data_IF_437355802949
#
_entry.id   IF_437355802949
#
_cell.length_a   1.000
_cell.length_b   1.000
_cell.length_c   1.000
_cell.angle_alpha   90.00
_cell.angle_beta   90.00
_cell.angle_gamma   90.00
#
_symmetry.space_group_name_H-M   'P 1'
#
loop_
_entity.id
_entity.type
_entity.pdbx_description
1 polymer ?
#
# COMPACT_ATOMS: atom_id res chain seq x y z
N UNK A 1 -29.47 6.98 -48.70
CA UNK A 1 -28.12 6.92 -47.93
C UNK A 1 -28.23 7.27 -46.61
N UNK A 2 -28.89 8.66 -46.34
CA UNK A 2 -29.50 8.85 -44.92
C UNK A 2 -30.45 8.49 -44.27
N UNK A 3 -31.44 7.94 -45.52
CA UNK A 3 -32.73 7.42 -44.44
C UNK A 3 -32.30 5.83 -43.62
N UNK A 4 -30.92 5.12 -44.35
CA UNK A 4 -30.33 4.14 -43.65
C UNK A 4 -29.80 4.27 -42.20
N UNK A 5 -29.11 5.25 -42.29
CA UNK A 5 -28.92 5.90 -40.89
C UNK A 5 -29.61 6.16 -39.70
N UNK A 6 -30.71 6.43 -39.87
CA UNK A 6 -31.84 6.59 -39.52
C UNK A 6 -32.51 5.45 -38.57
N UNK A 7 -32.73 4.05 -38.99
CA UNK A 7 -32.94 3.11 -38.45
C UNK A 7 -32.30 2.17 -37.55
N UNK A 8 -30.79 2.84 -38.09
CA UNK A 8 -29.66 2.16 -37.63
C UNK A 8 -28.88 2.72 -36.51
N UNK A 9 -29.52 3.58 -35.74
CA UNK A 9 -28.68 4.98 -35.28
C UNK A 9 -28.12 4.63 -34.07
N UNK A 10 -28.74 3.61 -33.20
CA UNK A 10 -27.92 3.17 -32.31
C UNK A 10 -26.12 2.30 -32.47
N UNK A 11 -26.65 1.74 -34.03
CA UNK A 11 -25.15 0.92 -34.60
C UNK A 11 -24.93 1.80 -35.02
N UNK A 12 -25.05 3.37 -35.25
CA UNK A 12 -23.85 4.22 -35.66
C UNK A 12 -23.50 5.17 -34.74
N UNK A 13 -24.01 5.79 -33.45
CA UNK A 13 -23.40 5.98 -32.44
C UNK A 13 -21.93 4.86 -32.06
N UNK A 14 -22.26 3.95 -31.67
CA UNK A 14 -21.63 2.54 -31.11
C UNK A 14 -20.48 2.78 -32.15
N UNK A 15 -20.28 2.78 -33.73
CA UNK A 15 -19.60 2.63 -34.29
C UNK A 15 -18.64 4.06 -34.35
N UNK A 16 -19.02 5.03 -34.05
CA UNK A 16 -18.62 6.51 -34.11
C UNK A 16 -17.54 6.87 -32.96
N UNK A 17 -18.29 5.62 -31.32
CA UNK A 17 -17.58 6.05 -30.04
C UNK A 17 -16.01 5.01 -30.22
N UNK A 18 -16.18 3.80 -31.28
CA UNK A 18 -15.10 2.82 -31.24
C UNK A 18 -14.52 3.24 -31.96
N UNK A 19 -14.48 4.34 -32.90
CA UNK A 19 -13.42 4.70 -33.87
C UNK A 19 -13.41 5.90 -33.23
N UNK A 20 -13.43 6.96 -32.01
CA UNK A 20 -13.08 7.86 -31.53
C UNK A 20 -11.84 7.03 -30.56
N UNK A 21 -12.03 6.07 -29.83
CA UNK A 21 -11.44 5.23 -28.83
C UNK A 21 -10.07 4.93 -29.51
N UNK A 22 -9.65 3.87 -30.60
CA UNK A 22 -8.91 3.56 -31.19
C UNK A 22 -8.45 5.01 -32.07
N UNK A 23 -8.44 6.00 -32.47
CA UNK A 23 -8.07 7.03 -32.40
C UNK A 23 -6.87 8.14 -31.55
N UNK A 24 -7.26 7.84 -30.24
CA UNK A 24 -6.78 8.47 -29.17
C UNK A 24 -5.21 7.45 -28.63
N UNK A 25 -5.59 6.24 -29.09
CA UNK A 25 -4.29 5.23 -29.08
C UNK A 25 -2.99 5.69 -30.13
N UNK A 26 -2.98 5.95 -30.97
CA UNK A 26 -2.11 6.38 -31.39
C UNK A 26 -1.40 7.53 -31.64
N UNK A 27 -1.19 8.56 -30.56
CA UNK A 27 -0.34 9.56 -30.64
C UNK A 27 0.31 9.21 -29.15
N UNK A 28 0.96 8.68 -28.75
CA UNK A 28 1.68 8.31 -27.46
C UNK A 28 3.19 7.46 -27.92
N UNK A 29 3.07 7.16 -29.33
CA UNK A 29 4.37 5.97 -29.20
C UNK A 29 5.13 6.83 -30.17
N UNK A 30 5.83 7.68 -30.47
CA UNK A 30 7.09 8.63 -30.81
C UNK A 30 8.44 8.17 -30.08
N UNK A 31 9.17 7.38 -29.64
CA UNK A 31 10.05 7.40 -28.92
C UNK A 31 10.72 5.94 -29.35
N UNK A 32 12.20 6.15 -30.32
CA UNK A 32 12.44 5.18 -31.52
C UNK A 32 13.52 4.26 -30.73
N UNK A 33 13.48 3.36 -30.56
CA UNK A 33 14.32 2.21 -30.05
C UNK A 33 15.09 2.16 -31.20
N UNK A 34 16.66 2.42 -30.93
CA UNK A 34 17.66 1.25 -31.84
C UNK A 34 18.97 0.86 -30.92
N UNK A 35 18.99 -0.64 -31.05
CA UNK A 35 19.63 -1.52 -30.07
C UNK A 35 20.49 -1.84 -30.48
N UNK A 36 21.61 -1.83 -29.95
CA UNK A 36 23.06 -2.94 -29.91
C UNK A 36 24.34 -2.55 -31.31
N UNK A 37 25.60 -2.85 -30.14
CA UNK A 37 26.71 -3.21 -30.51
C UNK A 37 28.11 -2.31 -30.84
N UNK A 38 29.02 -2.41 -29.81
CA UNK A 38 30.31 -2.71 -30.11
C UNK A 38 30.93 -1.17 -30.31
N UNK A 39 32.14 -1.62 -29.09
CA UNK A 39 33.53 -0.98 -29.17
C UNK A 39 34.44 0.16 -28.77
N UNK A 40 34.76 -0.05 -27.76
CA UNK A 40 36.00 0.77 -27.21
C UNK A 40 36.38 2.30 -27.36
N UNK A 41 35.47 3.07 -26.18
CA UNK A 41 36.46 4.16 -25.92
C UNK A 41 37.49 4.48 -25.09
N UNK A 42 38.66 4.56 -25.84
CA UNK A 42 39.98 4.45 -25.46
C UNK A 42 40.29 5.63 -23.90
N UNK A 43 41.11 5.40 -22.89
CA UNK A 43 41.58 6.24 -22.24
C UNK A 43 41.38 6.97 -21.96
N UNK A 44 41.18 7.18 -20.74
CA UNK A 44 41.00 8.29 -19.83
C UNK A 44 41.67 8.08 -18.31
N UNK A 45 42.83 8.52 -18.32
CA UNK A 45 43.54 8.25 -17.27
C UNK A 45 43.30 8.04 -15.93
N UNK A 46 43.48 6.98 -15.09
CA UNK A 46 43.27 6.88 -13.81
C UNK A 46 44.12 7.64 -12.93
N UNK A 47 43.42 8.57 -12.01
CA UNK A 47 44.53 9.27 -10.80
C UNK A 47 43.17 9.15 -9.75
N UNK A 48 43.86 7.65 -9.21
CA UNK A 48 42.78 6.79 -8.05
C UNK A 48 43.00 8.09 -6.56
N UNK A 49 41.90 8.19 -6.48
CA UNK A 49 41.49 8.28 -4.73
C UNK A 49 40.21 7.25 -4.53
N UNK A 50 41.49 6.32 -3.69
CA UNK A 50 40.37 4.59 -3.51
C UNK A 50 39.79 5.00 -2.69
N UNK A 51 38.25 5.52 -2.46
CA UNK A 51 37.65 5.29 -1.69
C UNK A 51 37.73 4.51 -1.34
N UNK A 52 37.53 3.82 -0.52
CA UNK A 52 37.35 2.24 0.06
C UNK A 52 35.49 2.42 0.10
N UNK A 53 34.50 2.41 -1.21
CA UNK A 53 33.37 1.90 -0.69
C UNK A 53 33.37 0.69 -0.04
N UNK A 54 32.99 1.29 1.33
CA UNK A 54 32.44 -0.14 2.22
C UNK A 54 31.38 -0.37 1.73
N UNK A 55 31.79 -2.09 1.34
CA UNK A 55 30.03 -3.12 0.46
C UNK A 55 28.70 -2.36 1.21
N UNK A 56 28.01 -2.04 0.58
CA UNK A 56 27.01 -1.57 0.56
C UNK A 56 26.06 -2.75 0.90
N UNK A 57 25.52 -2.78 2.11
CA UNK A 57 24.92 -4.01 2.82
C UNK A 57 23.60 -3.75 2.06
N UNK A 58 23.42 -5.01 1.33
CA UNK A 58 22.17 -5.29 0.60
C UNK A 58 21.20 -5.26 1.64
N UNK A 59 20.39 -4.31 1.26
CA UNK A 59 19.40 -4.02 1.96
C UNK A 59 17.97 -5.53 1.62
N UNK A 60 17.50 -6.05 3.24
CA UNK A 60 16.56 -7.33 3.05
C UNK A 60 15.48 -6.62 2.69
N UNK A 61 14.63 -7.75 2.44
CA UNK A 61 13.08 -7.20 1.55
C UNK A 61 12.47 -6.65 2.72
N UNK A 62 12.46 -6.91 3.95
CA UNK A 62 11.93 -6.57 5.28
C UNK A 62 11.92 -4.77 5.51
N UNK A 63 13.43 -4.81 5.02
CA UNK A 63 13.79 -2.76 5.75
C UNK A 63 13.43 -2.02 4.48
N UNK A 64 13.60 -2.68 3.35
CA UNK A 64 12.88 -2.34 2.18
C UNK A 64 11.57 -1.85 2.05
N UNK A 65 10.17 -3.08 2.76
CA UNK A 65 8.98 -3.19 2.67
C UNK A 65 8.56 -1.78 3.86
N UNK A 66 9.56 -2.11 5.15
CA UNK A 66 9.08 -1.09 5.96
C UNK A 66 9.50 0.44 5.47
N UNK A 67 10.75 0.85 4.82
CA UNK A 67 10.79 1.78 4.65
C UNK A 67 10.02 2.42 3.60
N UNK A 68 9.32 1.55 2.61
CA UNK A 68 8.33 1.79 1.93
C UNK A 68 7.02 2.04 2.17
N UNK A 69 6.72 1.85 3.47
CA UNK A 69 5.39 1.41 3.89
C UNK A 69 5.40 2.80 4.60
N UNK A 70 6.56 3.50 5.42
CA UNK A 70 7.15 4.60 6.29
C UNK A 70 6.65 5.73 5.58
N UNK A 71 7.51 6.03 4.31
CA UNK A 71 7.23 6.61 3.59
C UNK A 71 5.67 7.15 2.65
N UNK A 72 4.81 6.29 3.14
CA UNK A 72 3.37 6.58 2.42
C UNK A 72 2.70 7.79 3.72
N UNK A 73 3.50 8.05 4.57
CA UNK A 73 3.03 8.40 5.81
C UNK A 73 3.63 9.94 5.41
N UNK A 74 2.32 10.67 6.01
CA UNK A 74 2.66 12.38 5.78
C UNK A 74 4.02 13.49 6.29
N UNK A 75 4.14 12.61 7.97
CA UNK A 75 5.55 12.87 8.60
C UNK A 75 5.87 11.69 8.83
N UNK A 76 7.04 10.94 7.99
CA UNK A 76 7.02 9.48 8.85
C UNK A 76 8.14 9.61 9.96
N UNK A 77 9.03 10.39 9.62
CA UNK A 77 10.18 10.40 10.60
C UNK A 77 9.74 11.33 11.99
N UNK A 78 8.35 11.89 12.19
CA UNK A 78 8.00 12.69 13.30
C UNK A 78 7.16 11.86 14.28
N UNK A 79 7.45 11.46 15.64
CA UNK A 79 7.12 10.85 16.55
C UNK A 79 5.10 11.14 17.53
N UNK A 80 4.52 10.75 17.61
CA UNK A 80 3.54 11.69 18.24
C UNK A 80 3.28 11.05 19.50
N UNK A 81 2.43 11.66 20.59
CA UNK A 81 2.92 11.77 21.88
C UNK A 81 2.74 10.25 22.43
N UNK A 82 2.98 10.13 23.87
CA UNK A 82 3.02 9.02 24.42
C UNK A 82 1.34 8.62 24.34
N UNK A 83 0.58 9.33 24.61
CA UNK A 83 -1.24 8.99 24.86
C UNK A 83 -1.18 9.28 23.35
N UNK A 84 -1.09 9.03 22.43
CA UNK A 84 -1.67 8.98 21.29
C UNK A 84 -0.88 7.38 20.51
N UNK A 85 -0.15 7.49 21.41
CA UNK A 85 0.70 5.64 21.05
C UNK A 85 0.06 5.09 21.74
N UNK A 86 -0.47 5.06 22.70
CA UNK A 86 -1.30 4.22 23.93
C UNK A 86 -2.72 4.05 23.00
N UNK A 87 -3.48 5.09 22.88
CA UNK A 87 -4.30 5.27 22.36
C UNK A 87 -5.00 4.55 21.33
N UNK A 88 -4.17 4.62 20.15
CA UNK A 88 -3.65 3.75 18.61
C UNK A 88 -3.33 2.20 19.10
N UNK A 89 -2.70 2.03 19.96
CA UNK A 89 -1.78 0.50 20.36
C UNK A 89 -3.63 0.16 21.13
N UNK A 90 -4.28 0.72 21.78
CA UNK A 90 -5.68 -0.28 22.71
C UNK A 90 -6.79 -0.26 21.75
N UNK A 91 -6.52 0.65 20.42
CA UNK A 91 -7.75 0.31 19.40
C UNK A 91 -7.21 -0.76 18.31
N UNK A 92 -5.79 -0.86 18.63
CA UNK A 92 -5.77 -2.43 17.98
C UNK A 92 -5.76 -3.74 18.33
N UNK A 93 -5.22 -3.37 19.76
CA UNK A 93 -5.53 -4.98 20.19
C UNK A 93 -6.89 -5.12 20.67
N UNK A 94 -8.29 -4.49 20.58
CA UNK A 94 -9.43 -4.46 20.99
C UNK A 94 -10.09 -5.03 19.35
N UNK A 95 -9.33 -4.15 18.06
CA UNK A 95 -9.49 -4.93 16.89
C UNK A 95 -9.15 -6.12 16.43
N UNK A 96 -7.81 -6.88 17.11
CA UNK A 96 -7.34 -7.71 16.71
C UNK A 96 -7.74 -9.07 17.37
N UNK A 97 -8.50 -8.49 18.55
CA UNK A 97 -8.93 -9.49 19.37
C UNK A 97 -10.34 -9.54 19.14
N UNK A 98 -10.95 -8.96 18.84
CA UNK A 98 -12.54 -8.93 18.05
C UNK A 98 -12.59 -10.39 16.90
N UNK A 99 -11.39 -9.85 15.70
CA UNK A 99 -11.00 -10.52 14.64
C UNK A 99 -10.81 -12.10 15.28
N UNK A 100 -10.31 -12.23 16.10
CA UNK A 100 -9.36 -13.23 16.28
C UNK A 100 -10.22 -14.48 17.01
N UNK A 101 -11.25 -13.37 18.07
CA UNK A 101 -12.86 -14.06 18.21
C UNK A 101 -13.53 -14.82 17.54
N UNK A 102 -13.74 -13.55 16.43
CA UNK A 102 -14.64 -14.41 15.53
C UNK A 102 -14.23 -15.50 14.52
N UNK A 103 -12.75 -15.56 14.57
CA UNK A 103 -12.26 -17.08 14.11
C UNK A 103 -12.85 -17.25 12.49
N UNK A 104 -14.01 -16.81 11.81
CA UNK A 104 -14.49 -17.11 10.61
C UNK A 104 -14.16 -15.91 9.77
N UNK A 105 -13.43 -16.09 8.51
CA UNK A 105 -13.33 -14.48 7.99
C UNK A 105 -14.61 -14.08 7.46
N UNK A 106 -15.44 -14.94 6.80
CA UNK A 106 -16.71 -13.72 5.94
C UNK A 106 -17.32 -13.46 7.05
N UNK A 107 -17.38 -13.16 8.09
CA UNK A 107 -18.03 -12.72 9.77
C UNK A 107 -17.58 -11.71 10.07
N UNK A 108 -15.97 -11.56 9.62
CA UNK A 108 -15.18 -10.19 9.97
C UNK A 108 -15.53 -8.91 9.44
N UNK A 109 -15.82 -8.00 9.96
CA UNK A 109 -16.44 -6.85 9.71
C UNK A 109 -15.98 -5.68 10.46
N UNK A 110 -15.70 -4.39 9.51
CA UNK A 110 -15.65 -3.45 10.23
C UNK A 110 -16.75 -2.77 11.15
N UNK A 111 -16.71 -2.12 12.38
CA UNK A 111 -17.71 -1.82 13.29
C UNK A 111 -17.09 -0.34 14.12
N UNK A 112 -17.53 0.43 14.86
CA UNK A 112 -17.53 1.10 16.13
C UNK A 112 -16.75 0.35 17.10
N UNK A 113 -17.09 -0.84 17.71
CA UNK A 113 -17.01 -1.62 18.83
C UNK A 113 -15.35 -2.17 18.67
N UNK A 114 -15.26 -2.66 17.29
CA UNK A 114 -13.65 -3.23 17.31
C UNK A 114 -12.70 -1.89 16.06
N UNK A 115 -13.50 -0.52 16.63
CA UNK A 115 -12.56 0.51 15.95
C UNK A 115 -12.54 0.23 14.32
N UNK A 116 -13.25 -0.42 13.77
CA UNK A 116 -12.51 -0.55 12.27
C UNK A 116 -13.90 0.11 11.41
N UNK A 117 -14.79 0.99 11.78
CA UNK A 117 -15.57 1.22 10.96
C UNK A 117 -15.66 2.29 10.02
N UNK A 118 -14.44 3.01 10.35
CA UNK A 118 -13.73 3.67 9.35
C UNK A 118 -12.83 3.09 7.62
N UNK A 119 -12.62 1.58 8.26
CA UNK A 119 -11.66 0.90 7.14
C UNK A 119 -13.28 0.23 6.15
N UNK A 120 -12.58 0.32 4.84
CA UNK A 120 -12.78 -0.53 3.82
C UNK A 120 -13.22 -1.89 4.12
N UNK A 121 -14.34 -2.11 3.93
CA UNK A 121 -14.59 -3.51 3.70
C UNK A 121 -13.39 -4.58 3.30
N UNK A 122 -13.22 -4.41 1.74
CA UNK A 122 -11.72 -4.98 1.43
C UNK A 122 -10.72 -5.18 2.28
N UNK A 123 -10.21 -3.51 2.70
CA UNK A 123 -9.16 -4.01 3.63
C UNK A 123 -9.40 -4.36 4.89
N UNK A 124 -10.35 -4.64 5.59
CA UNK A 124 -10.62 -5.20 6.95
C UNK A 124 -10.56 -6.63 6.79
N UNK A 125 -10.81 -6.95 5.81
CA UNK A 125 -10.81 -8.90 5.04
C UNK A 125 -9.44 -9.40 5.35
N UNK A 126 -8.99 -8.36 4.42
CA UNK A 126 -7.67 -8.25 4.44
C UNK A 126 -6.30 -8.65 5.24
N UNK A 127 -6.98 -7.85 6.28
CA UNK A 127 -6.15 -7.69 7.52
C UNK A 127 -6.44 -8.65 8.36
N UNK A 128 -7.51 -9.22 8.05
CA UNK A 128 -8.03 -10.16 8.87
C UNK A 128 -7.82 -11.63 8.50
N UNK A 129 -7.37 -11.49 6.97
CA UNK A 129 -6.68 -12.61 6.19
C UNK A 129 -5.68 -12.53 6.85
N UNK A 130 -4.87 -11.83 7.07
CA UNK A 130 -3.13 -12.21 7.76
C UNK A 130 -3.15 -12.13 8.80
N UNK A 131 -4.46 -12.42 9.88
CA UNK A 131 -4.31 -12.71 10.96
C UNK A 131 -5.17 -14.17 11.63
N UNK A 132 -6.26 -14.30 10.58
CA UNK A 132 -6.72 -15.65 10.78
C UNK A 132 -6.26 -16.81 9.94
N UNK A 133 -5.75 -16.55 8.74
CA UNK A 133 -5.49 -17.65 7.68
C UNK A 133 -4.17 -18.03 7.37
N UNK A 134 -3.84 -16.81 7.18
CA UNK A 134 -2.34 -16.66 7.22
C UNK A 134 -0.69 -16.71 8.20
N UNK A 135 -1.83 -16.11 9.57
CA UNK A 135 -1.12 -16.61 10.92
C UNK A 135 0.16 -15.40 11.29
N UNK A 136 -0.27 -14.72 10.66
CA UNK A 136 0.60 -13.40 10.56
C UNK A 136 0.31 -12.69 12.28
N UNK A 137 1.01 -12.20 13.62
CA UNK A 137 0.77 -12.37 14.34
C UNK A 137 1.40 -10.60 14.42
N UNK A 138 0.26 -9.63 15.01
CA UNK A 138 0.28 -8.58 15.82
C UNK A 138 1.55 -7.68 16.38
N UNK A 139 2.39 -6.87 16.07
CA UNK A 139 3.76 -7.08 17.22
C UNK A 139 3.50 -5.66 17.66
N UNK A 140 2.73 -5.59 18.89
CA UNK A 140 2.22 -4.42 19.69
C UNK A 140 3.15 -3.66 19.75
N UNK A 141 4.93 -3.91 20.32
CA UNK A 141 5.99 -3.19 20.44
C UNK A 141 6.91 -2.85 19.50
N UNK A 142 6.23 -2.80 18.13
CA UNK A 142 6.86 -2.14 16.75
C UNK A 142 5.26 -1.30 16.30
N UNK A 143 4.57 -1.39 17.20
CA UNK A 143 3.47 0.23 16.26
C UNK A 143 4.11 1.66 16.73
N UNK A 144 3.95 1.88 15.47
CA UNK A 144 4.25 3.36 15.32
C UNK A 144 3.45 4.24 15.04
N UNK A 145 3.38 5.47 15.70
CA UNK A 145 2.27 6.34 15.52
C UNK A 145 2.99 7.82 15.11
N UNK A 146 2.43 8.81 13.91
CA UNK A 146 3.25 9.88 13.64
C UNK A 146 1.88 10.96 13.05
N UNK A 147 2.38 11.80 13.94
CA UNK A 147 1.37 13.17 13.49
C UNK A 147 0.72 13.41 12.23
N UNK A 148 -0.27 14.21 12.49
CA UNK A 148 -0.73 14.81 10.92
C UNK A 148 -0.23 16.28 10.81
N UNK A 149 -0.71 16.77 9.45
CA UNK A 149 -1.12 18.27 9.91
C UNK A 149 -2.41 18.98 10.09
N UNK A 150 -3.73 17.56 10.23
CA UNK A 150 -5.02 17.53 11.22
C UNK A 150 -5.01 16.93 12.84
N UNK A 151 -5.19 18.31 12.74
CA UNK A 151 -4.98 17.85 14.84
C UNK A 151 -6.10 16.60 15.27
N UNK A 152 -7.09 16.34 14.48
CA UNK A 152 -8.06 15.15 14.58
C UNK A 152 -7.38 13.70 14.36
N UNK A 153 -6.48 13.35 13.23
CA UNK A 153 -5.88 12.33 12.34
C UNK A 153 -4.34 12.35 13.07
N UNK A 154 -4.30 11.04 13.53
CA UNK A 154 -2.92 10.80 13.69
C UNK A 154 -2.34 9.51 12.24
N UNK A 155 -1.34 8.99 12.21
CA UNK A 155 -1.28 8.10 11.46
C UNK A 155 -0.19 6.86 11.94
N UNK A 156 -0.55 6.14 11.66
CA UNK A 156 0.16 4.69 12.23
C UNK A 156 0.86 4.03 11.06
N UNK A 157 1.71 3.50 11.91
CA UNK A 157 2.65 2.07 10.87
C UNK A 157 2.40 0.58 11.84
N UNK A 158 1.52 -0.69 11.79
CA UNK A 158 1.25 -1.53 12.13
C UNK A 158 2.03 -2.45 11.46
N UNK A 159 2.86 -3.70 12.55
CA UNK A 159 3.85 -4.81 12.03
C UNK A 159 2.61 -5.91 12.14
N UNK A 160 3.14 -6.69 11.39
CA UNK A 160 2.54 -8.21 11.47
C UNK A 160 3.78 -8.95 11.04
N UNK A 161 4.29 -10.20 11.59
CA UNK A 161 5.44 -10.80 11.21
C UNK A 161 5.01 -12.10 11.08
N UNK A 162 5.97 -13.17 10.66
CA UNK A 162 5.27 -14.47 10.63
C UNK A 162 6.95 -14.94 10.53
N UNK A 163 7.10 -16.57 11.25
CA UNK A 163 8.60 -16.72 11.02
C UNK A 163 8.52 -17.76 9.82
N UNK A 164 9.61 -17.12 9.21
CA UNK A 164 10.07 -17.68 7.90
C UNK A 164 9.70 -16.65 6.85
N UNK A 165 9.22 -15.54 6.97
CA UNK A 165 8.01 -14.95 5.81
C UNK A 165 8.77 -13.35 6.35
N UNK A 166 8.20 -12.51 4.97
CA UNK A 166 8.35 -11.15 5.44
C UNK A 166 7.24 -10.76 6.30
N UNK A 167 7.66 -9.72 6.69
CA UNK A 167 6.59 -9.06 7.16
C UNK A 167 5.42 -8.19 6.85
N UNK A 168 4.75 -7.94 7.23
CA UNK A 168 3.74 -6.78 6.17
C UNK A 168 3.31 -6.01 7.43
N UNK A 169 3.23 -4.93 6.65
CA UNK A 169 3.46 -3.38 7.03
C UNK A 169 2.09 -2.61 6.74
N UNK A 170 1.05 -2.85 8.16
CA UNK A 170 -0.09 -1.66 7.33
C UNK A 170 0.08 -0.40 7.90
N UNK A 171 -0.42 0.41 7.15
CA UNK A 171 -0.23 2.46 7.18
C UNK A 171 -1.47 2.45 7.11
N UNK A 172 -1.94 3.50 7.76
CA UNK A 172 -3.67 3.93 7.75
C UNK A 172 -3.83 5.47 8.81
N UNK A 173 -5.06 6.14 8.92
CA UNK A 173 -5.39 7.46 9.57
C UNK A 173 -6.07 6.07 11.51
N UNK A 174 -6.11 7.20 12.20
CA UNK A 174 -6.40 6.85 13.05
C UNK A 174 -7.21 8.85 13.77
N UNK A 175 -8.78 8.29 13.65
CA UNK A 175 -9.34 9.42 14.05
C UNK A 175 -9.39 9.59 16.15
N UNK A 176 -8.91 10.43 16.08
CA UNK A 176 -8.52 11.02 17.97
C UNK A 176 -10.13 11.38 18.81
N UNK A 177 -10.59 11.74 17.42
CA UNK A 177 -12.51 12.46 18.17
C UNK A 177 -13.14 10.96 18.35
N UNK A 178 -13.02 10.20 17.09
CA UNK A 178 -14.07 8.85 17.66
C UNK A 178 -13.47 7.80 17.60
N UNK A 179 -11.96 7.82 18.09
CA UNK A 179 -11.14 6.44 18.13
C UNK A 179 -11.62 5.68 16.93
N UNK A 180 -11.49 6.07 15.70
CA UNK A 180 -11.45 4.87 14.74
C UNK A 180 -10.34 4.44 13.82
N UNK A 181 -10.12 3.54 13.43
CA UNK A 181 -8.91 2.82 12.65
C UNK A 181 -9.28 3.11 11.03
N UNK A 182 -8.68 3.40 10.34
CA UNK A 182 -8.73 3.82 9.06
C UNK A 182 -7.89 2.89 8.07
N UNK A 183 -7.38 1.58 8.14
CA UNK A 183 -6.48 1.17 7.69
C UNK A 183 -6.39 1.52 5.62
N UNK A 184 -5.40 1.89 5.35
CA UNK A 184 -5.55 2.34 3.78
C UNK A 184 -4.77 1.65 2.59
N UNK A 185 -3.55 1.33 3.25
CA UNK A 185 -2.41 0.27 2.26
C UNK A 185 -1.87 -0.74 3.47
N UNK A 186 -1.07 -1.73 2.84
CA UNK A 186 -0.52 -2.51 3.26
C UNK A 186 0.74 -2.83 2.46
N UNK A 187 2.26 -3.25 2.76
CA UNK A 187 3.31 -3.63 2.17
C UNK A 187 4.10 -4.78 2.50
N UNK A 188 4.17 -5.72 1.69
CA UNK A 188 5.01 -6.74 1.47
C UNK A 188 4.34 -7.89 2.92
N UNK A 189 4.86 -8.94 3.17
CA UNK A 189 3.92 -9.85 3.69
C UNK A 189 3.01 -10.99 2.30
N UNK A 190 2.91 -12.12 2.95
CA UNK A 190 2.36 -13.07 1.88
C UNK A 190 0.86 -12.91 2.65
N UNK A 191 -0.10 -12.16 2.21
CA UNK A 191 -1.48 -11.60 2.58
C UNK A 191 -2.42 -12.39 1.97
N UNK A 192 -2.20 -12.28 0.38
CA UNK A 192 -2.90 -13.36 -0.85
C UNK A 192 -3.72 -12.64 -0.86
N UNK A 193 -4.03 -12.24 -2.70
CA UNK A 193 -5.46 -11.61 -3.65
C UNK A 193 -5.34 -10.27 -2.90
N UNK A 194 -4.51 -9.27 -3.39
CA UNK A 194 -4.65 -7.73 -3.69
C UNK A 194 -5.92 -7.79 -4.22
N UNK A 195 -7.52 -6.93 -3.63
CA UNK A 195 -8.29 -6.36 -4.66
C UNK A 195 -8.22 -5.09 -3.69
N UNK A 196 -7.16 -4.16 -4.99
CA UNK A 196 -6.78 -3.39 -4.99
C UNK A 196 -7.32 -2.50 -6.69
#
# INVERSE_FOLDING_TARGET
MIDWIKENMVVSIVVGVLLVLAGIGIVSSFRPSQQTKIEEAAQVSSSGTTQNELPSKEETADEKNYRTAKLKLERPYAEASSEDKKEVLKAFEEAVADIKKTNFLPNVKGTIENHLSMTQNAMVQTFAMALLTNQYDFQPKQLEVMPTESDDVIQFLVVLTKNGEENSYFVGNFNTTVQQIQLKAYVGGNIGGTYG
#
